data_IF_365100590753
#
_entry.id   IF_365100590753
#
_cell.length_a   1.000
_cell.length_b   1.000
_cell.length_c   1.000
_cell.angle_alpha   90.00
_cell.angle_beta   90.00
_cell.angle_gamma   90.00
#
_symmetry.space_group_name_H-M   'P 1'
#
loop_
_entity.id
_entity.type
_entity.pdbx_description
1 polymer ?
#
# COMPACT_ATOMS: atom_id res chain seq x y z
N UNK A 1 18.22 13.34 -8.44
CA UNK A 1 17.41 11.99 -8.18
C UNK A 1 16.01 12.94 -7.03
N UNK A 2 14.88 13.35 -6.96
CA UNK A 2 13.83 13.45 -6.63
C UNK A 2 13.40 12.77 -6.00
N UNK A 3 12.78 12.41 -4.67
CA UNK A 3 12.38 11.28 -4.48
C UNK A 3 10.39 11.48 -4.02
N UNK A 4 9.69 10.76 -4.21
CA UNK A 4 8.12 10.76 -3.69
C UNK A 4 7.94 9.71 -2.82
N UNK A 5 6.79 10.21 -2.42
CA UNK A 5 6.09 9.13 -1.68
C UNK A 5 5.19 8.29 -2.14
N UNK A 6 4.89 7.32 -2.70
CA UNK A 6 3.73 6.83 -3.11
C UNK A 6 3.23 5.73 -2.22
N UNK A 7 1.96 5.94 -2.64
CA UNK A 7 1.08 5.63 -1.17
C UNK A 7 0.13 4.44 -2.46
N UNK A 8 -0.14 3.02 -1.88
CA UNK A 8 -0.67 2.14 -2.49
C UNK A 8 -1.75 1.74 -1.50
N UNK A 9 -3.21 1.33 -1.55
CA UNK A 9 -3.60 1.25 -0.69
C UNK A 9 -4.45 -0.47 -1.24
N UNK A 10 -4.38 -1.30 -0.66
CA UNK A 10 -4.98 -3.10 -0.40
C UNK A 10 -5.90 -3.49 0.23
N UNK A 11 -7.31 -3.14 -0.51
CA UNK A 11 -8.46 -3.94 0.42
C UNK A 11 -8.66 -5.02 -0.07
N UNK A 12 -8.35 -5.76 0.90
CA UNK A 12 -8.39 -7.70 1.31
C UNK A 12 -9.70 -7.62 1.92
N UNK A 13 -10.79 -8.77 0.82
CA UNK A 13 -11.59 -9.52 1.89
C UNK A 13 -12.10 -10.79 1.62
N UNK A 14 -12.01 -11.44 3.34
CA UNK A 14 -12.23 -12.44 3.16
C UNK A 14 -13.87 -13.19 3.05
N UNK A 15 -14.05 -13.73 2.84
CA UNK A 15 -16.04 -13.58 1.96
C UNK A 15 -16.25 -15.18 2.65
N UNK A 16 -15.77 -15.88 2.46
CA UNK A 16 -16.34 -17.55 2.95
C UNK A 16 -14.96 -18.56 3.07
N UNK A 17 -14.80 -20.15 4.35
CA UNK A 17 -14.32 -20.61 4.03
C UNK A 17 -14.97 -21.80 3.71
N UNK A 18 -14.22 -22.70 3.10
CA UNK A 18 -14.75 -23.87 2.34
C UNK A 18 -14.06 -25.28 3.28
N UNK A 19 -14.31 -25.95 3.86
CA UNK A 19 -14.14 -27.45 4.27
C UNK A 19 -13.81 -27.95 3.79
N UNK A 20 -13.55 -29.06 2.55
CA UNK A 20 -13.34 -29.68 2.29
C UNK A 20 -13.34 -31.40 2.83
N UNK A 21 -12.22 -31.60 3.53
CA UNK A 21 -12.14 -32.43 4.60
C UNK A 21 -10.75 -32.59 5.56
N UNK A 22 -10.85 -31.19 6.45
CA UNK A 22 -10.00 -30.72 7.24
C UNK A 22 -9.34 -32.15 8.33
N UNK A 23 -8.60 -32.27 8.42
CA UNK A 23 -8.51 -33.63 9.60
C UNK A 23 -9.02 -33.47 10.84
N UNK A 24 -8.55 -32.26 11.42
CA UNK A 24 -8.79 -31.69 13.08
C UNK A 24 -9.93 -31.04 12.89
N UNK A 25 -10.93 -31.31 14.13
CA UNK A 25 -11.79 -30.71 14.50
C UNK A 25 -11.67 -29.59 15.66
N UNK A 26 -12.22 -28.63 15.57
CA UNK A 26 -11.93 -27.47 16.66
C UNK A 26 -11.74 -26.04 15.90
N UNK A 27 -10.63 -25.00 16.07
CA UNK A 27 -10.84 -23.53 16.08
C UNK A 27 -9.92 -23.47 14.95
N UNK A 28 -10.27 -22.55 14.21
CA UNK A 28 -9.48 -21.68 13.09
C UNK A 28 -9.50 -20.68 12.96
N UNK A 29 -8.37 -20.06 12.48
CA UNK A 29 -7.95 -18.39 12.26
C UNK A 29 -7.23 -18.50 10.72
N UNK A 30 -7.78 -17.12 10.14
CA UNK A 30 -7.19 -17.05 8.93
C UNK A 30 -6.50 -15.42 9.50
N UNK A 31 -5.06 -15.91 9.16
CA UNK A 31 -3.85 -14.42 8.98
C UNK A 31 -3.70 -14.26 7.88
N UNK A 32 -3.88 -13.09 7.35
CA UNK A 32 -2.95 -12.08 6.22
C UNK A 32 -1.77 -11.25 6.70
N UNK A 33 -1.27 -11.18 6.22
CA UNK A 33 0.03 -10.41 6.27
C UNK A 33 0.64 -10.02 4.50
N UNK A 34 0.39 -8.42 4.43
CA UNK A 34 0.82 -8.07 2.75
C UNK A 34 2.42 -7.60 3.05
N UNK A 35 3.72 -8.22 1.98
CA UNK A 35 4.46 -8.05 2.56
C UNK A 35 5.34 -7.45 0.78
N UNK A 36 5.58 -6.27 1.26
CA UNK A 36 6.78 -5.23 0.04
C UNK A 36 8.46 -6.10 0.24
N UNK A 37 9.07 -6.35 -1.22
CA UNK A 37 10.14 -6.14 -1.40
C UNK A 37 10.75 -5.14 -0.71
N UNK A 38 12.01 -5.95 -0.22
CA UNK A 38 12.69 -4.75 0.97
C UNK A 38 13.83 -4.09 0.40
N UNK A 39 13.64 -4.13 -1.06
CA UNK A 39 14.39 -3.55 -2.10
C UNK A 39 14.24 -1.82 -2.17
N UNK A 40 13.16 -1.79 -2.22
CA UNK A 40 12.37 -0.34 -2.01
C UNK A 40 11.88 0.08 -0.68
N UNK A 41 12.93 1.08 -0.11
CA UNK A 41 12.27 1.86 1.52
C UNK A 41 10.67 2.10 1.40
N UNK A 42 10.08 1.65 2.52
CA UNK A 42 9.00 1.61 2.42
C UNK A 42 8.30 1.06 3.96
N UNK A 43 6.41 1.35 4.38
CA UNK A 43 6.65 1.62 5.43
C UNK A 43 4.95 0.86 5.16
N UNK A 44 4.43 -0.32 6.39
CA UNK A 44 3.15 -0.93 5.87
C UNK A 44 2.35 -0.66 7.42
N UNK A 45 1.16 -0.51 6.94
CA UNK A 45 0.02 -0.45 7.88
C UNK A 45 -1.19 -0.97 7.76
N UNK A 46 -1.69 -1.36 8.68
CA UNK A 46 -3.31 -2.38 8.24
C UNK A 46 -4.85 -1.59 9.11
N UNK A 47 -5.84 -1.91 8.37
CA UNK A 47 -6.65 -1.40 9.56
C UNK A 47 -8.00 -2.24 9.33
N UNK A 48 -8.75 -2.67 9.86
CA UNK A 48 -9.83 -3.64 9.55
C UNK A 48 -11.28 -2.73 9.48
N UNK A 49 -12.11 -2.86 8.22
CA UNK A 49 -12.96 -2.05 7.70
C UNK A 49 -13.99 -2.44 8.57
N UNK A 50 -14.94 -1.36 9.23
CA UNK A 50 -15.89 -1.32 9.70
C UNK A 50 -16.24 -1.49 11.62
N UNK A 51 -14.66 -1.31 11.79
CA UNK A 51 -14.79 -1.41 13.45
C UNK A 51 -15.55 -0.17 14.34
N UNK A 52 -16.86 -0.50 14.82
CA UNK A 52 -16.93 0.34 15.76
C UNK A 52 -16.02 0.40 17.29
N UNK A 53 -16.16 1.03 18.15
CA UNK A 53 -15.11 1.12 19.36
C UNK A 53 -15.93 0.09 20.64
N UNK A 54 -17.30 -0.94 20.25
CA UNK A 54 -17.56 -1.96 20.87
C UNK A 54 -17.24 -3.02 20.29
N UNK A 55 -15.94 -3.31 19.40
CA UNK A 55 -15.92 -4.39 18.66
C UNK A 55 -15.82 -5.76 19.82
N UNK A 56 -16.59 -6.84 19.50
CA UNK A 56 -16.79 -8.06 20.06
C UNK A 56 -15.34 -8.84 20.12
N UNK A 57 -14.88 -9.78 21.33
CA UNK A 57 -13.84 -10.31 21.13
C UNK A 57 -13.46 -11.73 20.13
N UNK A 58 -14.52 -11.59 19.40
CA UNK A 58 -14.31 -12.61 18.18
C UNK A 58 -14.95 -12.22 17.06
N UNK A 59 -14.24 -10.02 16.57
CA UNK A 59 -14.14 -9.77 15.56
C UNK A 59 -12.93 -10.16 15.41
N UNK A 60 -12.57 -9.32 13.78
CA UNK A 60 -11.44 -9.58 13.06
C UNK A 60 -10.67 -8.21 13.62
N UNK A 61 -9.46 -8.45 13.98
CA UNK A 61 -8.92 -7.47 14.38
C UNK A 61 -6.96 -7.29 13.25
N UNK A 62 -6.45 -6.02 13.90
CA UNK A 62 -4.88 -5.96 13.13
C UNK A 62 -4.20 -5.96 14.39
N UNK A 63 -2.97 -6.99 14.36
CA UNK A 63 -2.24 -6.92 15.04
C UNK A 63 -0.89 -6.60 14.49
N UNK A 64 0.21 -6.13 14.82
CA UNK A 64 1.77 -6.19 14.04
C UNK A 64 1.25 -5.88 12.56
N UNK A 65 0.33 -5.23 11.74
CA UNK A 65 0.16 -5.05 10.45
C UNK A 65 -0.36 -6.19 9.72
N UNK A 66 -0.88 -7.63 10.12
CA UNK A 66 -1.60 -8.78 10.12
C UNK A 66 -3.21 -8.56 10.60
N UNK A 67 -3.79 -8.80 9.51
CA UNK A 67 -5.38 -9.10 9.76
C UNK A 67 -5.46 -10.50 10.14
N UNK A 68 -6.07 -10.60 11.52
CA UNK A 68 -6.50 -11.66 12.15
C UNK A 68 -8.13 -11.95 11.82
N UNK A 69 -8.55 -12.68 11.08
CA UNK A 69 -10.11 -13.19 10.94
C UNK A 69 -10.31 -13.41 12.14
N UNK A 70 -11.94 -12.94 12.26
CA UNK A 70 -12.60 -14.14 13.45
C UNK A 70 -12.44 -15.54 13.61
N UNK A 71 -12.28 -16.01 14.60
CA UNK A 71 -12.10 -16.93 14.76
C UNK A 71 -13.56 -17.84 14.41
N UNK A 72 -13.23 -19.38 13.51
CA UNK A 72 -14.20 -19.52 13.65
C UNK A 72 -14.09 -21.31 13.67
N UNK A 73 -15.43 -22.33 13.76
CA UNK A 73 -14.99 -23.69 14.41
C UNK A 73 -15.53 -24.47 13.32
N UNK A 74 -14.81 -25.43 13.19
CA UNK A 74 -14.84 -26.58 12.19
C UNK A 74 -15.45 -27.45 13.23
N UNK A 75 -16.66 -28.39 12.94
CA UNK A 75 -16.72 -29.73 13.13
C UNK A 75 -16.95 -30.78 11.85
N UNK A 76 -17.65 -30.23 10.89
CA UNK A 76 -17.75 -31.75 9.56
C UNK A 76 -17.11 -31.24 8.62
N UNK A 77 -17.02 -32.48 7.62
CA UNK A 77 -16.79 -32.67 6.56
C UNK A 77 -17.39 -31.58 5.78
N UNK A 78 -17.00 -31.10 4.48
CA UNK A 78 -17.95 -30.14 3.75
C UNK A 78 -18.80 -29.03 4.12
N UNK A 79 -18.29 -28.43 5.07
CA UNK A 79 -18.73 -27.31 6.21
C UNK A 79 -18.23 -25.89 5.32
N UNK A 80 -19.05 -25.12 5.49
CA UNK A 80 -18.71 -23.59 4.80
C UNK A 80 -19.16 -22.33 5.90
N UNK A 81 -18.54 -21.85 6.30
CA UNK A 81 -18.23 -20.69 6.93
C UNK A 81 -18.26 -19.52 6.47
N UNK A 82 -19.48 -18.81 6.68
CA UNK A 82 -18.98 -17.04 6.10
C UNK A 82 -17.96 -16.29 6.88
N UNK A 83 -16.86 -15.80 6.47
CA UNK A 83 -16.01 -14.72 7.16
C UNK A 83 -16.25 -13.37 7.40
N UNK A 84 -16.73 -12.87 5.93
CA UNK A 84 -16.57 -11.07 5.58
C UNK A 84 -16.23 -10.41 6.63
N UNK A 85 -15.11 -10.66 7.01
CA UNK A 85 -13.38 -9.77 7.50
C UNK A 85 -13.30 -8.92 6.07
N UNK A 86 -12.45 -7.36 6.49
CA UNK A 86 -12.21 -6.96 5.44
C UNK A 86 -10.88 -6.27 5.84
N UNK A 87 -10.29 -5.67 5.31
CA UNK A 87 -8.70 -4.72 5.92
C UNK A 87 -8.19 -4.34 4.89
N UNK A 88 -8.05 -2.98 5.45
CA UNK A 88 -7.05 -2.39 4.35
C UNK A 88 -6.02 -1.75 4.91
N UNK A 89 -4.98 -2.79 3.89
CA UNK A 89 -3.64 -1.80 4.17
C UNK A 89 -3.03 -1.45 3.17
N UNK A 90 -2.35 -0.56 3.79
CA UNK A 90 -1.15 0.66 3.12
C UNK A 90 0.28 0.45 3.16
N UNK A 91 0.59 0.40 2.00
CA UNK A 91 1.91 0.59 1.41
C UNK A 91 2.29 2.28 0.86
N UNK A 92 3.07 2.73 1.88
CA UNK A 92 4.12 3.67 1.89
C UNK A 92 5.34 3.50 1.33
N UNK A 93 5.65 3.89 -0.06
CA UNK A 93 6.97 3.47 -0.66
C UNK A 93 7.66 4.82 -0.82
N UNK A 94 8.74 4.42 -1.07
CA UNK A 94 9.82 5.51 -1.29
C UNK A 94 10.33 5.33 -2.45
N UNK A 95 9.69 6.66 -3.85
CA UNK A 95 10.04 5.86 -5.09
C UNK A 95 10.99 7.28 -5.59
N UNK A 96 11.86 6.66 -6.79
CA UNK A 96 12.10 7.82 -7.89
C UNK A 96 11.44 8.71 -8.71
N UNK A 97 11.57 9.71 -7.72
CA UNK A 97 10.49 10.59 -9.08
C UNK A 97 10.53 11.30 -10.22
N UNK A 98 11.47 10.52 -10.97
CA UNK A 98 11.57 10.42 -12.37
C UNK A 98 11.52 9.53 -13.13
N UNK A 99 11.04 8.52 -12.22
CA UNK A 99 10.39 7.12 -12.67
C UNK A 99 9.31 6.63 -12.09
N UNK A 100 8.33 7.12 -11.09
CA UNK A 100 7.16 6.91 -10.98
C UNK A 100 6.71 5.57 -10.85
N UNK A 101 5.99 6.01 -12.06
CA UNK A 101 5.56 4.47 -12.96
C UNK A 101 5.86 3.33 -13.38
N UNK A 102 7.27 3.14 -13.51
CA UNK A 102 7.97 2.14 -14.09
C UNK A 102 8.31 1.55 -12.15
N UNK A 103 9.11 2.56 -11.35
CA UNK A 103 9.20 2.29 -9.77
C UNK A 103 8.00 1.64 -9.21
N UNK A 104 6.60 1.62 -9.37
CA UNK A 104 5.62 1.23 -9.02
C UNK A 104 5.60 -0.12 -9.58
N UNK A 105 5.50 -0.08 -11.02
CA UNK A 105 5.27 -1.41 -11.36
C UNK A 105 6.51 -2.52 -11.54
N UNK A 106 7.20 -2.12 -10.98
CA UNK A 106 8.95 -2.99 -10.57
C UNK A 106 8.49 -3.49 -9.07
N UNK A 107 8.02 -3.17 -8.26
CA UNK A 107 7.22 -3.55 -6.95
C UNK A 107 6.71 -4.22 -6.67
N UNK A 108 7.38 -5.52 -6.04
CA UNK A 108 6.72 -7.09 -5.83
C UNK A 108 6.31 -6.82 -4.56
N UNK A 109 4.72 -7.04 -4.58
CA UNK A 109 3.71 -7.22 -3.43
C UNK A 109 3.47 -8.34 -3.36
N UNK A 110 3.33 -8.71 -1.72
CA UNK A 110 2.62 -10.63 -2.06
C UNK A 110 1.97 -10.69 -0.77
N UNK A 111 1.20 -11.25 -0.64
CA UNK A 111 -0.11 -11.44 -0.21
C UNK A 111 0.05 -13.30 1.18
N UNK A 112 0.46 -12.78 2.37
CA UNK A 112 0.59 -14.14 2.69
C UNK A 112 -0.67 -14.45 3.38
N UNK A 113 -1.17 -15.69 3.75
CA UNK A 113 -2.47 -16.33 3.81
C UNK A 113 -2.06 -17.49 5.09
N UNK A 114 -2.18 -17.36 5.85
CA UNK A 114 -1.71 -19.04 6.99
C UNK A 114 -3.17 -19.26 7.88
N UNK A 115 -2.98 -20.35 7.59
CA UNK A 115 -4.42 -21.21 8.51
C UNK A 115 -3.90 -21.06 9.51
N UNK A 116 -4.51 -21.10 10.95
CA UNK A 116 -3.76 -21.52 12.39
C UNK A 116 -5.10 -22.15 12.72
N UNK A 117 -4.76 -23.34 13.44
CA UNK A 117 -5.79 -24.27 14.13
C UNK A 117 -5.10 -23.93 15.65
N UNK A 118 -6.37 -24.71 16.59
CA UNK A 118 -6.17 -24.67 17.61
C UNK A 118 -7.65 -25.92 18.31
N UNK A 119 -7.09 -27.07 19.31
CA UNK A 119 -8.33 -27.22 19.65
C UNK A 119 -9.02 -26.58 21.39
N UNK A 120 -8.75 -25.24 21.58
CA UNK A 120 -8.86 -24.38 22.32
C UNK A 120 -9.35 -23.02 21.53
N UNK A 121 -10.45 -22.60 22.04
CA UNK A 121 -10.44 -21.17 21.43
C UNK A 121 -9.73 -19.93 22.01
N UNK A 122 -9.89 -20.27 23.11
CA UNK A 122 -9.01 -19.45 24.40
C UNK A 122 -7.40 -19.46 23.69
N UNK A 123 -6.63 -20.27 23.17
CA UNK A 123 -5.63 -19.96 22.90
C UNK A 123 -5.40 -19.25 21.68
N UNK A 124 -6.08 -19.75 20.35
CA UNK A 124 -6.07 -18.63 18.91
C UNK A 124 -6.23 -17.14 19.78
N UNK A 125 -6.94 -16.88 20.61
CA UNK A 125 -6.86 -15.36 21.15
C UNK A 125 -5.64 -14.63 22.00
N UNK A 126 -5.07 -15.45 22.39
CA UNK A 126 -3.05 -15.49 22.22
C UNK A 126 -2.96 -15.06 21.07
N UNK A 127 -2.33 -13.88 20.65
CA UNK A 127 -1.67 -13.27 19.67
C UNK A 127 -0.01 -14.07 19.50
N UNK A 128 0.02 -14.53 20.42
CA UNK A 128 1.78 -15.07 20.45
C UNK A 128 1.34 -16.78 20.78
N UNK A 129 1.23 -18.14 20.46
CA UNK A 129 1.52 -19.28 20.24
C UNK A 129 0.50 -20.25 19.66
N UNK A 130 -0.20 -19.68 18.98
CA UNK A 130 -1.22 -20.41 17.87
C UNK A 130 -0.27 -21.09 16.62
N UNK A 131 -0.36 -22.71 16.59
CA UNK A 131 0.87 -22.84 15.34
C UNK A 131 -0.18 -22.69 14.06
N UNK A 132 0.86 -22.12 12.89
CA UNK A 132 0.46 -22.07 11.67
C UNK A 132 0.55 -23.90 10.64
N UNK A 133 -0.90 -24.01 10.29
CA UNK A 133 -1.11 -25.20 10.08
C UNK A 133 -0.53 -25.66 8.46
N UNK A 134 -0.89 -24.32 7.73
CA UNK A 134 -0.55 -24.21 6.12
C UNK A 134 -0.70 -22.61 6.25
N UNK A 135 0.32 -22.08 4.98
CA UNK A 135 0.32 -21.00 4.19
C UNK A 135 0.64 -20.66 2.72
N UNK A 136 0.00 -19.56 2.82
CA UNK A 136 -0.34 -19.36 0.74
C UNK A 136 0.33 -18.53 0.79
N UNK A 137 1.35 -17.94 -0.42
CA UNK A 137 1.90 -16.82 -1.00
C UNK A 137 1.48 -16.58 -2.17
N UNK A 138 0.56 -15.14 -2.23
CA UNK A 138 0.11 -14.79 -3.37
C UNK A 138 0.68 -13.59 -3.94
N UNK A 139 1.41 -13.62 -5.27
CA UNK A 139 2.06 -12.47 -5.95
C UNK A 139 0.81 -11.61 -6.30
N UNK A 140 1.14 -10.39 -6.24
CA UNK A 140 -0.09 -9.21 -6.54
C UNK A 140 0.77 -8.50 -7.63
N UNK A 141 0.11 -8.84 -8.67
CA UNK A 141 0.46 -7.73 -9.56
C UNK A 141 -0.27 -6.35 -10.18
N UNK A 142 0.35 -5.71 -9.17
CA UNK A 142 0.03 -3.80 -9.00
C UNK A 142 0.46 -3.54 -10.74
N UNK A 143 -0.69 -2.68 -11.38
CA UNK A 143 -0.54 -2.16 -11.91
C UNK A 143 -0.95 -0.24 -11.57
N UNK A 144 -0.01 0.45 -12.05
CA UNK A 144 -0.10 1.83 -11.45
C UNK A 144 -1.45 2.61 -11.70
N UNK A 145 -1.39 2.32 -12.78
CA UNK A 145 -3.16 2.95 -13.66
C UNK A 145 -4.50 2.43 -13.58
N UNK A 146 -4.40 0.79 -13.83
CA UNK A 146 -4.85 0.03 -13.54
C UNK A 146 -5.36 -0.37 -12.14
N UNK A 147 -4.64 -0.34 -11.24
CA UNK A 147 -4.94 -0.81 -9.96
C UNK A 147 -4.43 -2.48 -9.98
N UNK A 148 -5.41 -4.01 -8.88
CA UNK A 148 -5.50 -4.51 -9.11
C UNK A 148 -6.42 -4.87 -8.83
N UNK A 149 -7.19 -6.22 -9.11
CA UNK A 149 -9.15 -6.11 -8.97
C UNK A 149 -9.26 -7.47 -9.51
N UNK A 150 -8.88 -8.93 -8.41
CA UNK A 150 -8.97 -10.33 -8.33
C UNK A 150 -9.85 -10.41 -7.41
N UNK A 151 -10.93 -11.23 -7.70
CA UNK A 151 -11.71 -12.20 -6.39
C UNK A 151 -10.76 -13.56 -6.82
N UNK A 152 -10.58 -14.42 -6.09
CA UNK A 152 -9.27 -15.40 -5.75
C UNK A 152 -9.54 -16.55 -4.82
N UNK A 153 -10.11 -17.83 -5.26
CA UNK A 153 -10.19 -19.23 -4.30
C UNK A 153 -8.62 -18.97 -3.57
N UNK A 154 -8.13 -19.28 -2.51
CA UNK A 154 -6.90 -20.04 -2.24
C UNK A 154 -7.17 -21.25 -1.61
N UNK A 155 -6.29 -22.33 -1.93
CA UNK A 155 -6.89 -23.78 -1.72
C UNK A 155 -5.09 -23.86 -0.68
N UNK A 156 -5.64 -24.29 0.95
CA UNK A 156 -4.22 -24.73 1.43
C UNK A 156 -3.54 -25.33 1.25
N UNK A 157 -3.89 -26.59 1.39
CA UNK A 157 -2.51 -27.68 0.89
C UNK A 157 -3.83 -29.04 0.67
N UNK A 158 -2.82 -30.48 0.55
CA UNK A 158 -3.54 -31.43 0.85
C UNK A 158 -4.10 -32.43 1.91
N UNK A 159 -3.37 -31.33 2.62
CA UNK A 159 -3.10 -31.93 4.21
C UNK A 159 -4.41 -30.88 4.54
N UNK A 160 -4.80 -30.28 4.28
CA UNK A 160 -5.88 -29.20 4.81
C UNK A 160 -6.43 -28.86 3.48
N UNK A 161 -7.33 -29.68 3.35
CA UNK A 161 -7.91 -29.41 2.23
C UNK A 161 -8.90 -28.82 2.20
N UNK A 162 -8.81 -27.40 2.42
CA UNK A 162 -10.00 -26.28 2.37
C UNK A 162 -9.49 -25.22 1.82
N UNK A 163 -10.48 -23.64 1.48
CA UNK A 163 -10.43 -23.38 0.84
C UNK A 163 -10.51 -21.89 1.15
N UNK A 164 -10.21 -20.75 1.10
CA UNK A 164 -10.51 -19.26 1.43
C UNK A 164 -11.11 -18.55 -0.16
N UNK A 165 -12.78 -18.12 0.04
CA UNK A 165 -12.54 -16.96 -1.46
C UNK A 165 -12.56 -15.58 -0.84
N UNK A 166 -11.23 -14.55 -1.54
CA UNK A 166 -11.48 -13.79 -1.02
C UNK A 166 -10.82 -12.82 -2.57
N UNK A 167 -11.67 -11.50 -2.07
CA UNK A 167 -11.47 -10.64 -3.09
C UNK A 167 -10.22 -9.57 -2.49
N UNK A 168 -9.43 -9.22 -3.46
CA UNK A 168 -8.51 -8.26 -3.13
C UNK A 168 -7.99 -6.89 -4.23
N UNK A 169 -8.52 -5.69 -3.65
CA UNK A 169 -8.46 -4.43 -4.75
C UNK A 169 -7.30 -3.73 -3.85
N UNK A 170 -6.83 -3.28 -5.04
CA UNK A 170 -5.40 -1.97 -4.76
C UNK A 170 -5.80 -0.67 -5.81
N UNK A 171 -5.27 0.19 -5.30
CA UNK A 171 -5.14 1.45 -5.84
C UNK A 171 -3.90 2.37 -5.37
N UNK A 172 -3.13 3.26 -6.44
CA UNK A 172 -2.24 4.50 -6.24
C UNK A 172 -3.62 5.83 -5.76
N UNK A 173 -3.32 5.78 -4.30
CA UNK A 173 -4.09 7.06 -3.93
C UNK A 173 -3.32 8.59 -3.59
N UNK A 174 -2.20 8.15 -3.25
CA UNK A 174 -1.58 9.80 -2.95
C UNK A 174 -0.14 9.18 -3.95
N UNK A 175 0.45 10.42 -4.30
CA UNK A 175 1.58 10.62 -4.13
C UNK A 175 2.39 12.15 -3.50
N UNK A 176 3.05 12.27 -3.03
CA UNK A 176 3.51 13.10 -1.95
C UNK A 176 4.79 13.58 -1.60
N UNK A 177 5.43 14.33 -1.14
CA UNK A 177 6.91 14.51 -0.31
C UNK A 177 6.75 13.54 0.21
N UNK A 178 8.21 13.00 0.57
CA UNK A 178 8.32 12.15 1.52
C UNK A 178 8.40 12.71 2.61
N UNK A 179 7.73 13.20 3.85
CA UNK A 179 7.70 13.26 4.75
C UNK A 179 8.25 12.65 5.91
N UNK A 180 8.21 11.41 5.66
CA UNK A 180 8.42 10.15 6.76
C UNK A 180 9.86 9.57 6.29
N UNK A 181 11.46 9.79 7.36
CA UNK A 181 12.22 9.19 7.10
C UNK A 181 12.09 7.77 7.00
N UNK A 182 12.08 7.23 5.88
CA UNK A 182 12.60 6.10 5.06
C UNK A 182 13.86 5.63 6.00
N UNK A 183 14.42 4.29 6.65
CA UNK A 183 15.34 3.90 7.49
C UNK A 183 16.28 3.24 5.42
N UNK A 184 16.99 3.93 5.27
CA UNK A 184 17.35 3.57 3.72
C UNK A 184 18.39 2.20 4.24
N UNK A 185 18.05 1.29 3.42
CA UNK A 185 18.89 -0.40 3.66
C UNK A 185 20.62 0.56 3.22
N UNK A 186 21.50 0.17 4.28
CA UNK A 186 22.56 1.29 4.24
C UNK A 186 23.89 0.39 3.19
N UNK A 187 24.01 1.31 2.31
CA UNK A 187 25.35 0.82 1.94
C UNK A 187 26.06 1.12 2.38
N UNK A 188 27.09 -0.43 2.97
CA UNK A 188 28.06 -0.60 3.69
C UNK A 188 29.60 0.02 3.35
N UNK A 189 29.60 1.38 3.95
CA UNK A 189 30.87 2.10 3.88
C UNK A 189 32.20 1.47 4.50
N UNK A 190 32.49 0.67 3.40
CA UNK A 190 33.78 0.04 3.76
C UNK A 190 34.94 0.98 3.12
N UNK A 191 35.45 1.57 4.42
CA UNK A 191 36.75 2.39 4.73
C UNK A 191 36.72 3.66 5.31
N UNK A 192 37.23 3.14 6.53
CA UNK A 192 37.51 4.86 7.28
C UNK A 192 37.87 4.92 8.64
N UNK A 193 39.28 4.74 9.07
CA UNK A 193 39.58 5.11 10.57
C UNK A 193 39.19 5.80 11.46
N UNK A 194 38.44 5.71 12.86
CA UNK A 194 39.06 6.19 13.81
C UNK A 194 38.45 7.71 14.35
N UNK A 195 37.82 7.83 14.99
CA UNK A 195 37.71 9.20 16.17
C UNK A 195 35.83 9.22 17.00
N UNK A 196 36.20 9.88 18.17
CA UNK A 196 35.39 9.58 19.50
C UNK A 196 34.82 10.41 18.95
N UNK A 197 33.01 10.50 19.14
CA UNK A 197 32.06 11.22 19.51
C UNK A 197 31.48 11.81 18.81
N UNK A 198 30.93 12.22 17.70
CA UNK A 198 29.14 13.23 17.64
C UNK A 198 28.13 12.22 16.90
N UNK A 199 27.09 12.37 17.46
CA UNK A 199 25.70 11.57 17.21
C UNK A 199 25.76 11.29 15.56
N UNK A 200 24.44 10.81 15.50
CA UNK A 200 24.67 11.31 13.73
C UNK A 200 23.70 12.09 13.49
N UNK A 201 23.96 12.96 13.16
CA UNK A 201 23.05 14.14 12.29
C UNK A 201 22.90 13.24 11.11
N UNK A 202 21.56 13.16 11.14
CA UNK A 202 20.75 12.84 9.93
C UNK A 202 20.45 13.72 8.79
N UNK A 203 20.29 13.78 7.72
CA UNK A 203 20.56 14.17 6.44
C UNK A 203 19.01 15.22 6.23
N UNK A 204 18.75 15.91 6.79
CA UNK A 204 17.58 16.75 5.94
C UNK A 204 17.99 16.95 4.68
N UNK A 205 16.86 16.50 3.92
CA UNK A 205 16.98 16.33 2.51
C UNK A 205 15.76 18.02 2.54
N UNK A 206 16.47 18.30 1.78
CA UNK A 206 15.78 19.93 1.30
C UNK A 206 14.58 19.98 0.53
N UNK A 207 13.86 20.93 1.42
CA UNK A 207 12.48 20.53 -0.20
C UNK A 207 13.29 20.97 -1.41
N UNK A 208 13.53 21.86 -1.36
CA UNK A 208 14.60 21.59 -2.82
C UNK A 208 15.33 20.59 -3.56
N UNK A 209 15.91 20.24 -2.95
CA UNK A 209 16.77 19.12 -3.09
C UNK A 209 15.36 17.95 -3.94
N UNK A 210 14.65 17.85 -3.22
CA UNK A 210 13.27 16.74 -2.96
C UNK A 210 12.48 17.42 -4.96
N UNK A 211 12.65 18.79 -4.95
CA UNK A 211 11.51 19.20 -5.92
C UNK A 211 12.26 19.34 -7.46
N UNK A 212 13.75 19.95 -7.29
CA UNK A 212 14.63 19.80 -7.76
C UNK A 212 15.85 18.96 -8.29
N UNK A 213 16.03 18.21 -7.43
CA UNK A 213 17.19 17.09 -7.52
C UNK A 213 18.50 17.71 -7.04
N UNK A 214 19.09 16.93 -6.50
CA UNK A 214 20.81 17.44 -6.21
C UNK A 214 21.44 17.54 -7.03
N UNK A 215 21.45 17.64 -8.45
CA UNK A 215 22.12 18.13 -9.60
C UNK A 215 21.97 19.31 -10.07
N UNK A 216 20.66 20.28 -9.92
CA UNK A 216 20.44 21.16 -10.22
C UNK A 216 20.13 22.50 -9.28
N UNK A 217 20.59 22.23 -7.97
CA UNK A 217 20.65 23.41 -7.52
C UNK A 217 22.12 23.17 -6.67
N UNK A 218 23.20 23.92 -7.35
CA UNK A 218 24.96 24.28 -6.48
C UNK A 218 24.59 25.69 -6.49
N UNK A 219 24.54 26.28 -5.05
CA UNK A 219 24.73 27.28 -4.57
C UNK A 219 25.71 27.97 -4.94
N UNK A 220 26.05 29.49 -5.36
CA UNK A 220 27.22 29.98 -5.58
C UNK A 220 27.04 30.06 -4.13
N UNK A 221 28.10 30.16 -3.53
CA UNK A 221 28.50 30.32 -2.49
C UNK A 221 29.20 32.34 -2.67
N UNK A 222 28.12 33.10 -2.38
CA UNK A 222 28.34 34.18 -2.18
C UNK A 222 27.22 35.00 -1.05
N UNK A 223 27.62 35.61 0.22
CA UNK A 223 26.87 36.47 1.23
C UNK A 223 25.98 37.07 -0.04
N UNK A 224 24.66 37.21 0.74
CA UNK A 224 23.52 38.21 0.03
C UNK A 224 23.03 37.61 -0.96
N UNK A 225 23.22 36.09 -1.45
CA UNK A 225 22.69 36.04 -2.65
C UNK A 225 20.97 35.71 -2.89
N UNK A 226 19.89 36.27 -3.20
CA UNK A 226 18.34 36.13 -3.31
C UNK A 226 18.61 34.80 -4.08
N UNK A 227 18.11 33.52 -3.44
CA UNK A 227 18.09 32.41 -4.47
C UNK A 227 16.79 32.60 -5.43
N UNK A 228 17.29 32.47 -6.91
CA UNK A 228 16.51 32.44 -8.15
C UNK A 228 16.63 31.31 -8.93
N UNK A 229 15.42 30.31 -8.53
CA UNK A 229 15.58 28.89 -9.69
C UNK A 229 15.94 29.48 -11.15
N UNK A 230 16.63 28.84 -11.55
CA UNK A 230 16.69 28.95 -13.06
C UNK A 230 15.63 28.42 -13.92
N UNK A 231 15.30 29.02 -15.32
CA UNK A 231 14.23 28.84 -15.87
C UNK A 231 14.20 27.53 -16.16
N UNK A 232 15.05 26.79 -16.54
CA UNK A 232 15.09 25.32 -16.80
C UNK A 232 14.95 24.21 -15.48
N UNK A 233 14.81 25.14 -14.21
CA UNK A 233 14.75 23.92 -12.99
C UNK A 233 13.14 24.38 -12.28
N UNK A 234 12.71 25.26 -13.16
CA UNK A 234 10.79 25.36 -12.68
C UNK A 234 10.59 25.04 -14.05
N UNK A 235 10.95 24.86 -15.76
CA UNK A 235 10.37 24.03 -15.98
C UNK A 235 10.19 22.56 -15.59
N UNK A 236 11.31 21.91 -15.53
CA UNK A 236 11.22 20.97 -14.80
C UNK A 236 10.74 20.46 -13.68
N UNK A 237 10.42 21.21 -12.87
CA UNK A 237 9.47 21.20 -11.27
C UNK A 237 8.05 21.08 -12.47
N UNK A 238 7.69 21.77 -13.00
CA UNK A 238 6.03 21.64 -13.81
C UNK A 238 6.05 20.38 -14.77
N UNK A 239 6.91 20.26 -15.26
CA UNK A 239 6.43 18.67 -16.26
C UNK A 239 6.58 17.65 -15.09
N UNK A 240 7.57 17.66 -14.04
CA UNK A 240 7.49 16.40 -13.38
C UNK A 240 5.88 16.41 -12.37
N UNK A 241 5.18 17.64 -11.68
CA UNK A 241 4.26 17.83 -10.98
C UNK A 241 2.91 17.38 -12.14
N UNK A 242 3.53 17.97 -13.11
CA UNK A 242 2.19 17.57 -14.40
C UNK A 242 2.25 15.79 -14.53
N UNK A 243 3.38 15.10 -14.66
CA UNK A 243 3.36 13.85 -14.63
C UNK A 243 2.83 12.90 -13.41
N UNK A 244 3.22 13.81 -11.94
CA UNK A 244 2.16 13.18 -11.15
C UNK A 244 1.06 13.15 -11.60
N UNK A 245 0.14 14.43 -11.22
CA UNK A 245 -0.97 14.62 -11.41
C UNK A 245 -1.77 13.30 -12.49
N UNK A 246 -0.88 13.58 -13.58
CA UNK A 246 -1.56 12.70 -14.46
C UNK A 246 -1.13 11.15 -14.36
N UNK A 247 -0.59 10.68 -13.74
CA UNK A 247 -0.35 9.11 -13.44
C UNK A 247 -1.67 8.92 -12.00
N UNK A 248 -1.95 10.31 -11.50
CA UNK A 248 -3.04 10.06 -9.95
C UNK A 248 -4.58 9.90 -10.86
N UNK A 249 -4.59 10.97 -11.97
CA UNK A 249 -5.81 10.83 -12.79
C UNK A 249 -6.10 9.66 -13.23
N UNK A 250 -4.80 8.59 -13.85
CA UNK A 250 -5.42 8.01 -14.53
C UNK A 250 -5.78 7.01 -13.79
N UNK A 251 -4.91 6.87 -12.61
CA UNK A 251 -5.23 5.94 -10.98
C UNK A 251 -6.86 5.77 -11.09
N UNK A 252 -7.42 6.78 -11.11
CA UNK A 252 -8.99 6.99 -10.06
C UNK A 252 -9.63 6.68 -11.59
N UNK A 253 -9.54 7.17 -12.78
CA UNK A 253 -9.74 6.60 -14.04
C UNK A 253 -10.13 5.20 -14.03
N UNK A 254 -9.16 4.17 -13.98
CA UNK A 254 -8.85 2.92 -13.68
C UNK A 254 -9.88 2.34 -12.79
N UNK A 255 -9.81 2.62 -11.29
CA UNK A 255 -10.36 2.37 -10.16
C UNK A 255 -11.84 2.13 -10.75
N UNK A 256 -12.66 4.07 -11.29
CA UNK A 256 -13.44 3.87 -11.81
C UNK A 256 -14.53 3.12 -12.70
N UNK A 257 -13.44 2.69 -14.02
CA UNK A 257 -13.94 1.98 -14.83
C UNK A 257 -14.06 0.62 -14.25
N UNK A 258 -13.30 -0.08 -13.43
CA UNK A 258 -13.16 -1.70 -13.06
C UNK A 258 -14.67 -1.07 -12.22
N UNK A 259 -14.74 0.26 -11.44
CA UNK A 259 -16.35 0.08 -10.78
C UNK A 259 -17.44 -0.37 -11.41
N UNK A 260 -17.66 0.65 -12.11
CA UNK A 260 -18.70 0.21 -13.05
C UNK A 260 -18.69 -1.07 -13.96
N UNK A 261 -17.95 -1.46 -14.26
CA UNK A 261 -17.90 -2.92 -14.82
C UNK A 261 -18.61 -3.89 -13.72
N UNK A 262 -18.14 -3.65 -12.59
CA UNK A 262 -18.52 -4.54 -11.51
C UNK A 262 -20.20 -4.24 -11.04
N UNK A 263 -20.47 -3.02 -10.86
CA UNK A 263 -21.99 -2.53 -10.68
C UNK A 263 -22.96 -3.12 -11.73
N UNK A 264 -22.00 -3.01 -13.23
CA UNK A 264 -23.20 -3.22 -14.12
C UNK A 264 -23.18 -4.97 -14.12
N UNK A 265 -22.07 -5.59 -13.95
CA UNK A 265 -22.32 -7.06 -13.77
C UNK A 265 -22.93 -7.78 -12.28
N UNK A 266 -23.04 -6.81 -11.40
CA UNK A 266 -23.60 -7.58 -9.95
C UNK A 266 -24.57 -6.16 -9.38
N UNK A 267 -25.89 -5.51 -10.01
CA UNK A 267 -26.46 -4.82 -9.85
C UNK A 267 -27.17 -5.04 -8.32
N UNK A 268 -26.74 -5.66 -7.50
CA UNK A 268 -27.11 -6.15 -6.64
C UNK A 268 -26.43 -5.29 -5.24
N UNK A 269 -24.55 -4.77 -5.88
CA UNK A 269 -23.92 -4.23 -4.93
C UNK A 269 -24.51 -2.75 -4.86
N UNK A 270 -24.06 -2.22 -3.76
CA UNK A 270 -24.36 -0.46 -2.96
C UNK A 270 -24.15 0.45 -4.41
N UNK A 271 -24.77 1.06 -4.75
CA UNK A 271 -24.71 2.36 -5.65
C UNK A 271 -24.05 3.16 -5.30
N UNK A 272 -23.25 3.82 -5.45
CA UNK A 272 -22.32 4.73 -5.11
C UNK A 272 -21.59 5.36 -6.58
N UNK A 273 -22.35 6.54 -6.60
CA UNK A 273 -21.56 7.92 -7.37
C UNK A 273 -20.48 8.01 -7.58
N UNK A 274 -19.33 7.47 -8.34
CA UNK A 274 -18.02 8.13 -8.35
C UNK A 274 -18.14 9.28 -9.56
N UNK A 275 -17.58 10.38 -8.69
CA UNK A 275 -17.66 11.69 -10.35
C UNK A 275 -16.64 11.25 -11.38
N UNK A 276 -17.32 11.47 -12.10
CA UNK A 276 -16.37 11.65 -14.02
C UNK A 276 -15.52 12.77 -13.94
N UNK A 277 -13.69 11.89 -13.79
CA UNK A 277 -12.85 13.24 -13.75
C UNK A 277 -12.38 13.19 -15.35
N UNK A 278 -12.98 14.61 -16.36
CA UNK A 278 -12.38 14.88 -16.65
C UNK A 278 -11.25 14.75 -17.08
N UNK A 279 -9.89 13.80 -17.46
CA UNK A 279 -8.51 14.05 -16.82
C UNK A 279 -8.11 14.87 -17.35
N UNK A 280 -7.95 15.32 -18.90
CA UNK A 280 -7.27 16.67 -19.37
C UNK A 280 -7.88 17.61 -19.21
N UNK A 281 -9.02 18.06 -18.74
CA UNK A 281 -9.58 19.46 -18.03
C UNK A 281 -9.05 19.29 -16.56
N UNK A 282 -9.06 18.26 -15.77
CA UNK A 282 -8.39 18.60 -14.14
C UNK A 282 -7.21 18.67 -14.38
N UNK A 283 -6.34 17.92 -15.20
CA UNK A 283 -4.99 17.82 -15.50
C UNK A 283 -4.48 19.08 -15.68
N UNK A 284 -4.90 20.12 -16.87
CA UNK A 284 -4.48 21.48 -17.35
C UNK A 284 -5.68 22.47 -15.64
N UNK A 285 -5.91 22.23 -15.05
CA UNK A 285 -6.52 23.10 -14.30
C UNK A 285 -5.73 23.49 -12.99
N UNK A 286 -5.00 21.61 -12.55
CA UNK A 286 -3.80 21.50 -11.72
C UNK A 286 -2.50 22.21 -12.05
N UNK A 287 -2.16 22.08 -12.81
CA UNK A 287 -1.48 22.64 -13.61
C UNK A 287 -0.76 24.47 -13.60
N UNK A 288 -2.50 24.67 -13.58
CA UNK A 288 -2.70 26.17 -13.78
C UNK A 288 -2.39 26.35 -12.11
N UNK A 289 -2.88 26.43 -11.11
CA UNK A 289 -3.21 26.40 -9.90
C UNK A 289 -1.63 26.44 -9.54
N UNK A 290 -0.73 25.52 -9.49
CA UNK A 290 0.80 25.25 -9.58
C UNK A 290 0.95 26.89 -10.11
N UNK A 291 1.15 27.01 -12.10
CA UNK A 291 1.84 28.24 -11.86
C UNK A 291 1.55 29.50 -11.52
N UNK A 292 -0.07 29.82 -10.84
CA UNK A 292 -0.42 31.10 -10.03
C UNK A 292 0.17 30.81 -8.66
N UNK A 293 0.83 29.79 -8.01
CA UNK A 293 1.33 29.33 -6.82
C UNK A 293 2.91 29.97 -6.99
N UNK A 294 2.81 30.17 -8.03
CA UNK A 294 4.29 30.48 -8.50
C UNK A 294 5.08 31.49 -8.37
N UNK A 295 3.84 32.55 -9.16
CA UNK A 295 3.54 33.77 -9.43
C UNK A 295 3.98 34.48 -7.93
N UNK A 296 2.69 33.68 -7.39
CA UNK A 296 2.51 34.81 -5.47
C UNK A 296 3.75 34.21 -4.58
N UNK A 297 4.94 33.45 -4.94
CA UNK A 297 5.77 33.23 -4.10
C UNK A 297 7.09 34.13 -4.37
N UNK A 298 7.03 34.92 -5.80
CA UNK A 298 7.79 35.76 -6.22
C UNK A 298 7.22 37.15 -6.16
N UNK A 299 6.70 37.48 -4.95
CA UNK A 299 6.24 39.24 -5.35
C UNK A 299 6.32 39.06 -3.97
#
# INVERSE_FOLDING_TARGET
MSEVQGTVEFSVELHKFYNVDLFQRGYYQIRVTLKVSSRIPHRLSASVVGQSENSSLHSACVHESTLHSRVFQILYRNEEVPINDAVIFRAQLLLDGERVEDALSEVEFQLKVDLHFTDSEQQLRAVTGTPTISSRTLGLHFHPRRGLHHQVPVMFDYFHLSVISMAVHAALVALQQPLISFARPGRGSWLGKGGPDTGPEQPLISLENLVFGAGYCKPTSSEGSFYAPSETCIQHAHKWHRDLCLLLLHAYRGLRLYFLVVTRDIPELPHVELEALAVEETLSQLCSELQVITTLAWV
#
